data_IF_171896463644
#
_entry.id   IF_171896463644
#
_cell.length_a   1.000
_cell.length_b   1.000
_cell.length_c   1.000
_cell.angle_alpha   90.00
_cell.angle_beta   90.00
_cell.angle_gamma   90.00
#
_symmetry.space_group_name_H-M   'P 1'
#
loop_
_entity.id
_entity.type
_entity.pdbx_description
1 polymer ?
#
# COMPACT_ATOMS: atom_id res chain seq x y z
N UNK A 1 -5.58 -12.86 -32.83
CA UNK A 1 -4.53 -13.62 -32.22
C UNK A 1 -4.34 -12.68 -30.82
N UNK A 2 -4.67 -11.42 -30.75
CA UNK A 2 -4.76 -10.75 -29.38
C UNK A 2 -5.70 -11.36 -27.96
N UNK A 3 -6.68 -11.35 -28.60
CA UNK A 3 -7.85 -12.12 -27.69
C UNK A 3 -7.12 -13.87 -27.07
N UNK A 4 -6.76 -14.59 -27.61
CA UNK A 4 -6.21 -15.21 -27.50
C UNK A 4 -5.08 -15.79 -26.56
N UNK A 5 -4.16 -14.59 -26.53
CA UNK A 5 -2.80 -14.45 -25.74
C UNK A 5 -3.54 -13.68 -24.48
N UNK A 6 -4.34 -12.88 -24.27
CA UNK A 6 -4.95 -12.28 -22.95
C UNK A 6 -6.02 -13.52 -22.18
N UNK A 7 -6.24 -14.68 -22.87
CA UNK A 7 -7.02 -15.57 -22.34
C UNK A 7 -5.40 -16.51 -21.42
N UNK A 8 -4.87 -16.85 -21.99
CA UNK A 8 -3.83 -17.71 -21.69
C UNK A 8 -2.97 -16.99 -20.79
N UNK A 9 -2.47 -15.68 -20.94
CA UNK A 9 -2.17 -14.81 -19.56
C UNK A 9 -3.22 -15.15 -18.38
N UNK A 10 -4.62 -14.40 -18.56
CA UNK A 10 -5.26 -15.19 -17.28
C UNK A 10 -5.38 -16.53 -16.83
N UNK A 11 -5.18 -17.12 -17.41
CA UNK A 11 -5.33 -18.79 -17.22
C UNK A 11 -3.99 -19.00 -16.25
N UNK A 12 -3.38 -18.47 -17.32
CA UNK A 12 -1.64 -18.99 -16.79
C UNK A 12 -1.56 -17.99 -14.60
N UNK A 13 -2.02 -16.86 -14.76
CA UNK A 13 -2.16 -16.37 -13.66
C UNK A 13 -3.35 -17.07 -12.80
N UNK A 14 -4.04 -17.20 -12.87
CA UNK A 14 -5.17 -17.88 -12.11
C UNK A 14 -4.46 -19.34 -11.24
N UNK A 15 -3.75 -20.05 -12.61
CA UNK A 15 -2.90 -21.13 -11.86
C UNK A 15 -1.91 -21.01 -10.64
N UNK A 16 -1.27 -20.42 -10.99
CA UNK A 16 -0.29 -19.44 -10.21
C UNK A 16 -0.68 -19.09 -8.86
N UNK A 17 -1.68 -18.29 -8.96
CA UNK A 17 -2.66 -18.18 -7.83
C UNK A 17 -3.11 -19.24 -6.82
N UNK A 18 -3.51 -20.41 -7.41
CA UNK A 18 -3.97 -21.95 -7.09
C UNK A 18 -2.72 -22.69 -6.63
N UNK A 19 -1.68 -22.55 -6.81
CA UNK A 19 -0.67 -23.46 -6.77
C UNK A 19 -0.49 -22.66 -4.97
N UNK A 20 -0.27 -20.91 -4.95
CA UNK A 20 0.25 -20.17 -4.49
C UNK A 20 -0.75 -20.77 -3.27
N UNK A 21 -2.03 -20.72 -3.18
CA UNK A 21 -3.00 -21.01 -1.85
C UNK A 21 -2.94 -22.00 -1.72
N UNK A 22 -3.18 -23.15 -2.47
CA UNK A 22 -2.38 -24.65 -1.97
C UNK A 22 -1.27 -24.99 -1.05
N UNK A 23 0.03 -24.12 -1.46
CA UNK A 23 1.10 -24.56 -1.15
C UNK A 23 0.87 -23.75 0.63
N UNK A 24 -0.05 -22.43 0.05
CA UNK A 24 -0.04 -21.91 2.03
C UNK A 24 -0.96 -23.05 3.20
N UNK A 25 -1.90 -23.33 2.28
CA UNK A 25 -2.89 -24.17 3.31
C UNK A 25 -1.72 -25.75 3.37
N UNK A 26 -1.19 -26.19 2.58
CA UNK A 26 -0.45 -27.28 3.08
C UNK A 26 0.35 -27.24 4.43
N UNK A 27 1.12 -25.89 4.06
CA UNK A 27 2.32 -24.91 5.10
C UNK A 27 1.54 -24.75 6.19
N UNK A 28 0.45 -24.36 6.91
CA UNK A 28 -0.67 -24.42 7.90
C UNK A 28 -0.94 -25.54 8.30
N UNK A 29 -1.55 -26.52 7.37
CA UNK A 29 -1.49 -27.91 7.58
C UNK A 29 -0.41 -28.52 8.38
N UNK A 30 1.30 -28.32 8.16
CA UNK A 30 2.13 -28.93 8.73
C UNK A 30 2.80 -28.06 10.14
N UNK A 31 2.63 -26.84 10.58
CA UNK A 31 2.84 -26.50 11.50
C UNK A 31 1.73 -26.88 12.35
N UNK A 32 0.69 -27.17 12.72
CA UNK A 32 0.19 -28.52 13.43
C UNK A 32 0.14 -29.63 13.76
N UNK A 33 1.16 -29.95 13.05
CA UNK A 33 1.90 -32.04 13.05
C UNK A 33 2.74 -31.27 13.66
N UNK A 34 3.66 -30.07 13.91
CA UNK A 34 5.45 -30.62 14.51
C UNK A 34 6.32 -30.97 13.53
N UNK A 35 6.27 -31.21 12.20
CA UNK A 35 6.96 -32.15 11.73
C UNK A 35 7.50 -31.47 10.57
N UNK A 36 8.00 -29.60 10.07
CA UNK A 36 8.65 -28.95 9.53
C UNK A 36 9.54 -28.75 10.31
N UNK A 37 10.65 -28.92 10.09
CA UNK A 37 12.39 -27.94 10.23
C UNK A 37 12.36 -27.17 8.85
N UNK A 38 11.90 -25.87 9.72
CA UNK A 38 12.32 -24.87 8.24
C UNK A 38 13.44 -24.82 8.37
N UNK A 39 14.70 -24.91 7.30
CA UNK A 39 15.67 -24.61 6.72
C UNK A 39 16.13 -23.26 7.00
N UNK A 40 16.90 -22.67 8.13
CA UNK A 40 17.45 -21.71 8.72
C UNK A 40 17.61 -20.01 7.65
N UNK A 41 17.64 -20.87 6.27
CA UNK A 41 17.68 -19.88 5.28
C UNK A 41 16.18 -19.20 5.07
N UNK A 42 15.28 -19.69 5.47
CA UNK A 42 13.75 -19.25 4.81
C UNK A 42 13.43 -18.77 6.04
N UNK A 43 13.83 -19.18 7.43
CA UNK A 43 13.59 -18.32 8.73
C UNK A 43 13.82 -16.86 8.70
N UNK A 44 14.97 -16.64 8.07
CA UNK A 44 15.55 -15.71 8.31
C UNK A 44 15.17 -14.33 7.05
N UNK A 45 14.70 -15.21 6.00
CA UNK A 45 14.20 -14.11 5.11
C UNK A 45 12.68 -13.98 5.16
N UNK A 46 11.52 -14.99 5.77
CA UNK A 46 10.58 -14.77 6.45
C UNK A 46 10.48 -13.67 7.94
N UNK A 47 11.52 -13.61 8.83
CA UNK A 47 11.48 -12.76 10.12
C UNK A 47 12.08 -11.13 9.38
N UNK A 48 12.87 -10.86 8.11
CA UNK A 48 13.28 -9.61 7.81
C UNK A 48 11.50 -9.26 7.09
N UNK A 49 10.67 -9.61 6.66
CA UNK A 49 9.53 -9.83 5.58
C UNK A 49 8.01 -9.03 6.26
N UNK A 50 8.49 -9.43 8.41
CA UNK A 50 7.29 -9.36 8.96
C UNK A 50 8.56 -8.24 9.93
N UNK A 51 9.06 -7.74 10.07
CA UNK A 51 9.71 -7.11 11.06
C UNK A 51 8.89 -5.32 10.61
N UNK A 52 8.40 -5.19 11.40
CA UNK A 52 7.78 -3.41 12.04
C UNK A 52 9.33 -2.74 11.98
N UNK A 53 9.40 -1.52 11.04
CA UNK A 53 10.66 -0.75 10.74
C UNK A 53 10.45 0.48 11.24
N UNK A 54 10.79 0.90 12.73
CA UNK A 54 10.58 2.07 13.51
C UNK A 54 11.83 2.95 13.71
N UNK A 55 13.34 2.06 13.16
CA UNK A 55 14.07 2.86 12.52
C UNK A 55 14.26 3.36 11.08
N UNK A 56 14.98 4.84 10.97
CA UNK A 56 14.48 5.36 9.85
C UNK A 56 15.52 5.45 9.02
N UNK A 57 17.17 4.84 9.35
CA UNK A 57 17.77 4.43 8.34
C UNK A 57 17.84 2.74 7.97
N UNK A 58 17.05 2.23 8.83
CA UNK A 58 16.80 0.73 8.13
C UNK A 58 15.76 0.80 7.08
N UNK A 59 15.00 1.48 7.53
CA UNK A 59 13.58 1.99 6.54
C UNK A 59 14.08 2.47 5.15
N UNK A 60 15.25 3.86 4.95
CA UNK A 60 15.93 4.12 3.65
C UNK A 60 16.75 2.76 3.33
N UNK A 61 17.04 2.04 3.86
CA UNK A 61 17.73 1.08 3.05
C UNK A 61 16.73 0.19 2.55
N UNK A 62 15.83 0.08 2.60
CA UNK A 62 14.32 -0.41 2.06
C UNK A 62 13.64 -0.21 1.32
N UNK A 63 13.78 1.57 1.07
CA UNK A 63 12.58 2.57 0.22
C UNK A 63 13.24 2.69 -0.85
N UNK A 64 13.35 1.85 -1.59
CA UNK A 64 13.94 1.87 -3.33
C UNK A 64 13.80 3.46 -3.87
N UNK A 65 12.57 3.77 -4.02
CA UNK A 65 12.36 5.19 -4.60
C UNK A 65 12.57 6.19 -3.80
N UNK A 66 13.39 6.01 -2.12
CA UNK A 66 13.63 6.68 -1.39
C UNK A 66 12.52 7.99 -0.60
N UNK A 67 12.90 8.43 0.46
CA UNK A 67 11.97 9.24 1.31
C UNK A 67 11.22 10.36 0.33
N UNK A 68 12.02 11.42 -0.51
CA UNK A 68 11.90 12.61 -1.40
C UNK A 68 11.84 13.79 0.09
N UNK A 69 10.94 14.91 -0.64
CA UNK A 69 10.86 16.24 0.29
C UNK A 69 10.10 16.17 1.40
N UNK A 70 10.11 16.99 2.61
CA UNK A 70 8.76 16.91 3.13
C UNK A 70 7.51 17.21 3.04
N UNK A 71 6.16 16.63 2.89
CA UNK A 71 5.27 17.37 2.07
C UNK A 71 4.51 18.06 2.74
N UNK A 72 5.37 19.39 2.74
CA UNK A 72 5.28 20.38 3.55
C UNK A 72 3.91 21.34 2.96
N UNK A 73 3.15 21.47 1.55
CA UNK A 73 2.71 22.07 0.81
C UNK A 73 1.23 20.82 1.31
N UNK A 74 1.03 20.18 1.84
CA UNK A 74 -0.25 19.52 2.12
C UNK A 74 -0.01 18.93 3.70
N UNK A 75 0.73 18.94 4.45
CA UNK A 75 0.87 18.66 5.53
C UNK A 75 -0.02 18.87 6.71
N UNK A 76 -0.82 20.09 6.06
CA UNK A 76 -2.38 20.08 6.80
C UNK A 76 -3.78 19.23 6.33
N UNK A 77 -3.31 18.49 5.73
CA UNK A 77 -4.07 17.02 5.33
C UNK A 77 -3.71 15.50 6.30
N UNK A 78 -2.33 16.01 7.14
CA UNK A 78 -1.79 14.92 7.66
C UNK A 78 -1.42 15.13 9.59
N UNK A 79 -1.80 14.02 9.84
CA UNK A 79 -1.91 13.91 11.02
C UNK A 79 -0.45 12.63 11.42
N UNK A 80 0.60 13.95 11.68
CA UNK A 80 2.17 13.33 11.72
C UNK A 80 2.95 14.12 10.64
N UNK A 81 4.01 13.26 10.50
CA UNK A 81 4.89 13.90 9.31
C UNK A 81 4.78 12.92 7.94
N UNK A 82 4.76 13.32 6.90
CA UNK A 82 5.11 12.87 5.66
C UNK A 82 6.14 13.60 4.32
N UNK A 83 5.99 12.44 3.67
CA UNK A 83 7.73 12.63 2.57
C UNK A 83 6.90 12.52 1.08
N UNK A 84 7.32 13.25 0.32
CA UNK A 84 6.85 13.21 -1.50
C UNK A 84 7.80 12.99 -1.59
N UNK A 85 8.19 12.18 -3.01
CA UNK A 85 9.07 12.08 -4.01
C UNK A 85 8.17 11.89 -5.29
N UNK A 86 8.06 12.60 -6.17
CA UNK A 86 7.52 12.84 -7.35
C UNK A 86 8.55 11.39 -8.09
N UNK A 87 7.68 10.79 -8.84
CA UNK A 87 8.50 9.83 -9.70
C UNK A 87 8.34 9.93 -11.28
N UNK A 88 7.42 10.97 -11.45
CA UNK A 88 7.18 11.51 -13.46
C UNK A 88 6.48 12.84 -12.76
N UNK A 89 6.83 13.55 -13.88
CA UNK A 89 7.28 14.81 -14.50
C UNK A 89 4.78 15.25 -15.12
N UNK A 90 4.92 16.22 -14.95
CA UNK A 90 3.33 16.77 -15.54
C UNK A 90 3.75 16.69 -16.88
N UNK A 91 4.50 16.62 -17.41
CA UNK A 91 4.30 16.28 -19.02
C UNK A 91 4.40 15.02 -19.45
N UNK A 92 4.69 13.67 -18.37
CA UNK A 92 4.69 12.84 -18.85
C UNK A 92 3.16 11.93 -18.44
N UNK A 93 2.15 12.86 -18.35
CA UNK A 93 0.50 12.67 -18.54
C UNK A 93 0.12 11.09 -18.05
N UNK A 94 0.70 11.03 -16.85
CA UNK A 94 0.57 9.95 -15.53
C UNK A 94 0.88 10.38 -14.31
N UNK A 95 0.84 11.22 -13.31
CA UNK A 95 0.68 11.25 -11.89
C UNK A 95 1.61 10.19 -11.20
N UNK A 96 2.93 9.66 -11.07
CA UNK A 96 3.19 8.55 -9.94
C UNK A 96 4.08 9.64 -8.88
N UNK A 97 4.16 9.13 -7.46
CA UNK A 97 4.60 9.43 -6.53
C UNK A 97 5.17 8.67 -5.16
N UNK A 98 5.69 8.81 -4.78
CA UNK A 98 6.57 7.37 -3.81
C UNK A 98 6.08 8.83 -2.70
N UNK A 99 5.46 8.11 -1.66
CA UNK A 99 4.29 8.69 -0.43
C UNK A 99 4.92 8.42 0.76
N UNK A 100 5.89 8.85 1.73
CA UNK A 100 6.49 7.98 2.52
C UNK A 100 5.69 8.53 4.63
N UNK A 101 5.04 7.86 5.41
CA UNK A 101 4.90 8.37 6.37
C UNK A 101 5.89 7.65 7.51
N UNK A 102 5.80 8.85 8.50
CA UNK A 102 6.25 8.23 9.92
C UNK A 102 5.21 7.51 10.56
N UNK A 103 6.25 6.61 11.29
CA UNK A 103 5.68 5.90 12.65
C UNK A 103 4.25 6.73 13.08
N UNK A 104 3.20 6.03 12.73
CA UNK A 104 1.80 6.58 13.32
C UNK A 104 1.19 8.19 12.77
N UNK A 105 1.91 8.58 11.37
CA UNK A 105 1.34 9.43 10.53
C UNK A 105 0.50 8.93 9.37
N UNK A 106 -0.74 9.56 9.51
CA UNK A 106 -1.69 9.40 8.53
C UNK A 106 -2.42 10.66 7.46
N UNK A 107 -2.70 10.35 6.67
CA UNK A 107 -3.85 11.64 5.95
C UNK A 107 -5.41 11.30 6.98
N UNK A 108 -5.79 12.59 6.22
CA UNK A 108 -7.27 12.76 6.60
C UNK A 108 -7.93 11.71 5.44
N UNK A 109 -9.08 11.63 5.85
CA UNK A 109 -10.12 10.78 4.86
C UNK A 109 -10.54 11.99 3.58
N UNK A 110 -10.39 11.45 2.16
CA UNK A 110 -10.19 12.40 0.91
C UNK A 110 -11.15 11.11 -0.19
N UNK A 111 -11.28 11.59 -1.07
CA UNK A 111 -12.46 11.20 -2.19
C UNK A 111 -11.62 11.75 -3.27
N UNK A 112 -11.17 10.92 -4.24
CA UNK A 112 -10.59 11.45 -5.82
C UNK A 112 -12.20 11.37 -6.52
N UNK A 113 -12.68 12.37 -7.18
CA UNK A 113 -13.86 12.45 -8.04
C UNK A 113 -13.09 12.58 -9.10
N UNK A 114 -13.95 11.75 -10.10
CA UNK A 114 -13.83 12.07 -11.77
C UNK A 114 -15.18 11.33 -12.13
N UNK A 115 -15.92 12.11 -13.43
CA UNK A 115 -16.64 12.24 -14.41
C UNK A 115 -16.91 10.98 -14.91
N UNK A 116 -16.06 9.98 -15.09
CA UNK A 116 -15.27 8.51 -15.83
C UNK A 116 -14.06 8.23 -15.49
N UNK A 117 -13.86 6.86 -15.43
CA UNK A 117 -11.98 6.66 -14.74
C UNK A 117 -11.93 7.11 -13.57
N UNK A 118 -10.43 7.69 -13.38
CA UNK A 118 -10.30 7.88 -12.18
C UNK A 118 -9.88 7.13 -10.79
N UNK A 119 -9.78 8.09 -9.63
CA UNK A 119 -9.58 6.93 -8.57
C UNK A 119 -7.73 6.71 -8.89
N UNK A 120 -7.53 5.73 -7.64
CA UNK A 120 -6.21 6.15 -6.96
C UNK A 120 -5.52 4.55 -7.11
N UNK A 121 -4.45 4.76 -7.22
CA UNK A 121 -4.19 2.86 -6.79
C UNK A 121 -2.75 2.88 -6.18
N UNK A 122 -2.55 2.10 -5.26
CA UNK A 122 -1.68 2.63 -4.24
C UNK A 122 -0.67 1.15 -4.41
N UNK A 123 0.37 1.08 -4.36
CA UNK A 123 1.72 -0.37 -4.21
C UNK A 123 2.90 0.22 -3.31
N UNK A 124 2.14 -0.58 -2.63
CA UNK A 124 3.15 -0.50 -1.07
C UNK A 124 4.68 -1.28 -1.33
N UNK A 125 5.18 -0.41 -0.89
CA UNK A 125 7.06 -0.67 -1.37
C UNK A 125 7.72 -1.00 -0.41
N UNK A 126 7.57 -0.42 0.80
CA UNK A 126 8.37 -0.11 2.28
C UNK A 126 7.71 -0.34 3.34
N UNK A 127 7.87 -0.88 4.62
CA UNK A 127 7.12 -0.77 5.93
C UNK A 127 6.09 -1.32 6.19
N UNK A 128 4.99 -0.97 6.88
CA UNK A 128 3.43 -1.30 7.31
C UNK A 128 2.72 -0.20 7.33
N UNK A 129 0.95 -0.40 6.95
CA UNK A 129 0.59 0.72 6.53
C UNK A 129 -1.25 0.33 7.04
N UNK A 130 -1.83 1.19 7.03
CA UNK A 130 -3.27 1.19 6.82
C UNK A 130 -3.87 1.13 5.52
N UNK A 131 -5.03 1.06 5.58
CA UNK A 131 -5.94 1.71 4.48
C UNK A 131 -7.31 1.22 4.76
N UNK A 132 -8.24 2.42 4.60
CA UNK A 132 -9.32 2.24 5.01
C UNK A 132 -10.48 2.55 4.26
N UNK A 133 -11.49 2.20 3.85
CA UNK A 133 -12.76 2.65 3.09
C UNK A 133 -13.95 3.35 4.15
N UNK A 134 -14.54 4.01 3.99
CA UNK A 134 -15.86 4.59 5.02
C UNK A 134 -17.12 3.46 4.80
N UNK A 135 -16.95 3.38 6.47
CA UNK A 135 -17.82 2.11 6.48
C UNK A 135 -17.16 0.47 6.54
N UNK A 136 -16.28 0.52 6.45
CA UNK A 136 -15.38 -0.62 6.27
C UNK A 136 -14.34 -0.84 7.42
N UNK A 137 -13.74 -1.97 7.39
CA UNK A 137 -12.53 -2.49 8.24
C UNK A 137 -11.52 -2.02 7.33
N UNK A 138 -10.22 -1.59 8.48
CA UNK A 138 -8.97 -1.32 8.06
C UNK A 138 -8.43 -2.46 7.50
N UNK A 139 -7.63 -2.55 6.23
CA UNK A 139 -6.50 -3.11 5.66
C UNK A 139 -5.48 -2.99 5.73
N UNK A 140 -4.60 -4.26 6.58
CA UNK A 140 -3.50 -3.95 6.65
C UNK A 140 -2.65 -3.47 5.02
N UNK A 141 -1.75 -2.94 5.03
CA UNK A 141 -0.84 -2.61 3.73
C UNK A 141 0.59 -2.94 4.07
N UNK A 142 1.22 -3.87 3.03
CA UNK A 142 2.54 -4.56 3.55
C UNK A 142 3.43 -4.47 1.79
N UNK A 143 4.28 -4.35 2.13
CA UNK A 143 5.09 -4.44 0.37
C UNK A 143 4.91 -5.59 0.19
N UNK A 144 4.68 -5.04 -1.57
CA UNK A 144 4.23 -5.45 -2.58
C UNK A 144 2.15 -5.84 -2.71
N UNK A 145 1.67 -5.17 -1.57
CA UNK A 145 0.01 -4.81 -1.46
C UNK A 145 -0.23 -4.42 -2.76
N UNK A 146 -1.38 -4.43 -3.41
CA UNK A 146 -1.73 -3.18 -4.08
C UNK A 146 -3.42 -3.10 -4.04
N UNK A 147 -3.54 -1.63 -4.12
CA UNK A 147 -4.97 -1.16 -3.80
C UNK A 147 -5.02 -0.52 -4.79
N UNK A 148 -6.34 -1.47 -5.64
CA UNK A 148 -7.48 -0.21 -6.59
C UNK A 148 -8.20 0.44 -6.25
N UNK A 149 -8.42 1.67 -5.78
CA UNK A 149 -9.39 2.50 -5.17
C UNK A 149 -9.91 3.42 -6.12
N UNK A 150 -11.60 2.81 -6.46
CA UNK A 150 -12.16 3.56 -7.28
C UNK A 150 -12.38 4.90 -6.74
N UNK A 151 -12.91 5.93 -8.12
CA UNK A 151 -13.37 7.14 -7.98
C UNK A 151 -14.66 7.83 -6.90
N UNK A 152 -14.71 8.04 -6.21
CA UNK A 152 -16.08 8.33 -5.03
C UNK A 152 -16.32 7.75 -4.04
N UNK A 153 -14.65 6.99 -4.02
CA UNK A 153 -14.36 5.97 -3.00
C UNK A 153 -14.24 6.94 -1.61
N UNK A 154 -14.57 7.39 -0.38
CA UNK A 154 -14.29 8.19 0.27
C UNK A 154 -12.88 7.05 1.53
N UNK A 155 -11.96 7.49 1.35
CA UNK A 155 -11.26 6.49 1.95
C UNK A 155 -10.11 7.54 2.67
N UNK A 156 -9.02 6.87 3.20
CA UNK A 156 -7.95 7.58 3.88
C UNK A 156 -6.60 5.93 4.00
N UNK A 157 -5.21 6.50 4.10
CA UNK A 157 -4.31 5.43 4.14
C UNK A 157 -3.17 6.00 5.10
N UNK A 158 -2.16 5.69 5.69
CA UNK A 158 -0.92 5.72 6.72
C UNK A 158 -0.10 4.65 7.08
N UNK A 159 0.67 4.92 7.95
CA UNK A 159 1.55 4.08 8.49
C UNK A 159 0.87 3.23 9.95
N UNK A 160 1.02 2.31 9.94
CA UNK A 160 0.74 2.05 11.35
C UNK A 160 1.79 2.65 12.50
N UNK A 161 1.49 2.58 13.77
CA UNK A 161 2.00 3.07 14.58
C UNK A 161 3.10 2.63 15.01
N UNK A 162 3.99 1.64 14.78
CA UNK A 162 5.16 1.05 14.60
C UNK A 162 5.74 0.93 13.77
N UNK A 163 5.55 1.00 12.81
CA UNK A 163 6.40 1.24 11.33
C UNK A 163 6.46 2.29 10.69
N UNK A 164 7.25 2.96 9.81
CA UNK A 164 7.11 3.96 8.60
C UNK A 164 6.66 2.67 7.45
N UNK A 165 6.04 3.40 6.75
CA UNK A 165 5.41 3.24 5.70
C UNK A 165 6.06 3.97 3.93
N UNK A 166 5.71 2.77 3.34
CA UNK A 166 5.70 3.72 2.08
C UNK A 166 4.91 2.79 0.82
N UNK A 167 4.43 3.88 0.00
CA UNK A 167 3.42 3.11 -1.06
C UNK A 167 3.98 4.19 -2.37
N UNK A 168 3.83 3.93 -3.54
CA UNK A 168 3.51 4.75 -4.77
C UNK A 168 1.81 4.83 -5.02
N UNK A 169 1.51 6.23 -5.11
CA UNK A 169 0.53 6.81 -5.18
C UNK A 169 -0.08 7.01 -7.06
N UNK A 170 -0.65 6.23 -7.53
CA UNK A 170 -0.83 6.47 -8.71
C UNK A 170 -2.56 7.29 -8.97
N UNK A 171 -2.33 8.64 -9.53
CA UNK A 171 -3.19 9.24 -9.85
C UNK A 171 -3.99 8.58 -11.52
N UNK A 172 -4.99 7.75 -10.95
CA UNK A 172 -5.61 7.06 -12.10
C UNK A 172 -6.35 8.12 -13.23
N UNK A 173 -6.22 8.01 -14.73
CA UNK A 173 -6.45 8.49 -15.67
C UNK A 173 -7.88 8.59 -15.40
N UNK A 174 -8.68 9.94 -16.14
CA UNK A 174 -10.03 9.97 -15.94
C UNK A 174 -10.27 11.10 -16.73
N UNK A 175 -11.87 11.83 -16.34
CA UNK A 175 -12.19 12.84 -16.75
C UNK A 175 -12.98 13.24 -15.32
N UNK A 176 -12.52 14.92 -15.64
CA UNK A 176 -13.23 15.89 -14.65
C UNK A 176 -12.76 15.38 -13.25
N UNK A 177 -11.13 15.51 -13.09
CA UNK A 177 -10.73 14.34 -11.76
C UNK A 177 -10.41 15.90 -10.95
N UNK A 178 -10.64 15.39 -9.80
CA UNK A 178 -10.33 16.41 -8.69
C UNK A 178 -10.00 15.54 -7.59
N UNK A 179 -9.84 16.16 -6.22
CA UNK A 179 -8.99 15.81 -5.05
C UNK A 179 -10.07 16.63 -3.87
N UNK A 180 -10.93 15.57 -3.55
CA UNK A 180 -11.85 16.33 -2.29
C UNK A 180 -11.27 15.86 -0.55
N UNK A 181 -10.51 17.05 0.07
CA UNK A 181 -9.94 16.34 1.31
C UNK A 181 -11.31 16.78 2.22
N UNK A 182 -11.63 15.35 3.29
CA UNK A 182 -12.47 15.85 4.07
C UNK A 182 -11.72 15.61 5.34
N UNK A 183 -12.54 15.29 7.29
CA UNK A 183 -12.08 15.41 8.17
C UNK A 183 -10.97 14.64 8.37
N UNK A 184 -9.85 14.81 9.33
CA UNK A 184 -9.03 14.09 9.94
C UNK A 184 -9.55 12.38 10.40
N UNK A 185 -8.55 11.46 10.24
CA UNK A 185 -9.03 10.64 10.81
C UNK A 185 -8.64 10.64 12.88
N UNK A 186 -9.30 10.54 13.62
CA UNK A 186 -9.73 10.44 14.73
C UNK A 186 -8.65 9.81 15.39
N UNK A 187 -7.87 10.13 16.17
CA UNK A 187 -6.90 9.57 17.37
C UNK A 187 -7.42 8.23 18.00
N UNK A 188 -8.92 8.42 18.03
CA UNK A 188 -9.76 7.10 18.57
C UNK A 188 -9.88 5.88 17.60
N UNK A 189 -10.27 6.14 16.48
CA UNK A 189 -10.63 5.44 15.52
C UNK A 189 -9.10 4.57 14.74
N UNK A 190 -8.04 5.61 15.11
CA UNK A 190 -7.19 5.19 14.46
C UNK A 190 -6.47 4.38 15.25
N UNK A 191 -6.70 4.85 17.07
CA UNK A 191 -6.26 3.56 17.95
C UNK A 191 -6.94 2.32 18.12
N UNK A 192 -7.91 1.91 17.59
CA UNK A 192 -8.74 0.91 17.72
C UNK A 192 -8.12 0.31 15.97
N UNK A 193 -7.30 0.39 16.01
CA UNK A 193 -6.24 -0.58 14.76
C UNK A 193 -4.76 -1.40 15.35
#
# INVERSE_FOLDING_TARGET
>A
MRLRLLVEIRAAALADIHTRERQETRWRQNIHTGAAVCPAFIRKHWEVCCMKIMDKAAFEEQNVFGLGAPNDAFARYFAGRSYLNPLTKPEDGLFLANVTFEPGCRNNWHIHHASEGGGQLLICTAGEGWYQEEGKEAVSLEPGRVIVIPAEVKHWHGAKRDSWFSHIAVEMPGEACSNEWCEPVSDAEYEAL
#
